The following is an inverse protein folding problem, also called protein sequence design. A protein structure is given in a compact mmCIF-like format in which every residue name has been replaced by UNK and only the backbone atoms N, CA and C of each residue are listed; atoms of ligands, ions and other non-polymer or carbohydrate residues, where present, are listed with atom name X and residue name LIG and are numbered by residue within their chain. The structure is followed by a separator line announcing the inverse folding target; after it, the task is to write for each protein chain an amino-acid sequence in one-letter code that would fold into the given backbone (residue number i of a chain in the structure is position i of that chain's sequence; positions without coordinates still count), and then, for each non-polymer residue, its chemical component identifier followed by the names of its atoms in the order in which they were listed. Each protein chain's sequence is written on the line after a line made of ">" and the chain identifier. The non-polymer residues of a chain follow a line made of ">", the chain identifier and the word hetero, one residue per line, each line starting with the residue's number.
data_IF_496837781476
#
_entry.id   IF_496837781476
#
_cell.length_a   1.000
_cell.length_b   1.000
_cell.length_c   1.000
_cell.angle_alpha   90.00
_cell.angle_beta   90.00
_cell.angle_gamma   90.00
#
_symmetry.space_group_name_H-M   'P 1'
#
loop_
_entity.id
_entity.type
_entity.pdbx_description
1 polymer ?
#
# COMPACT_ATOMS: atom_id res chain seq x y z
N UNK A 1 -28.95 -5.08 -4.97
CA UNK A 1 -28.12 -5.61 -5.65
C UNK A 1 -27.15 -5.75 -5.84
N UNK A 2 -26.29 -6.64 -6.12
CA UNK A 2 -24.68 -6.75 -5.45
C UNK A 2 -24.42 -4.89 -6.63
N UNK A 3 -23.16 -4.45 -5.54
CA UNK A 3 -22.97 -3.42 -6.28
C UNK A 3 -21.39 -3.02 -7.07
N UNK A 4 -20.52 -4.04 -6.72
CA UNK A 4 -19.66 -4.92 -7.59
C UNK A 4 -19.26 -6.00 -7.56
N UNK A 5 -18.51 -6.07 -8.94
CA UNK A 5 -17.98 -7.24 -9.77
C UNK A 5 -16.65 -8.07 -9.08
N UNK A 6 -16.63 -9.12 -8.37
CA UNK A 6 -15.38 -9.84 -7.72
C UNK A 6 -14.71 -10.88 -8.56
N UNK A 7 -13.71 -10.99 -8.95
CA UNK A 7 -13.34 -12.33 -9.60
C UNK A 7 -11.84 -12.92 -7.95
N UNK A 8 -12.63 -14.33 -7.79
CA UNK A 8 -11.41 -14.84 -6.52
C UNK A 8 -10.91 -15.93 -7.68
N UNK A 9 -9.47 -15.43 -7.56
CA UNK A 9 -8.57 -16.30 -8.24
C UNK A 9 -7.61 -17.29 -7.20
N UNK A 10 -8.15 -18.37 -6.81
CA UNK A 10 -7.72 -19.07 -5.32
C UNK A 10 -7.47 -20.47 -5.74
N UNK A 11 -6.29 -21.01 -5.76
CA UNK A 11 -6.32 -22.59 -5.83
C UNK A 11 -6.56 -23.51 -4.87
N UNK A 12 -6.53 -23.19 -3.31
CA UNK A 12 -6.98 -23.38 -2.60
C UNK A 12 -8.71 -23.59 -2.94
N UNK A 13 -9.32 -24.94 -3.03
CA UNK A 13 -10.78 -24.92 -3.53
C UNK A 13 -11.21 -24.77 -2.19
N UNK A 14 -10.97 -25.05 -0.43
CA UNK A 14 -11.58 -25.05 0.38
C UNK A 14 -11.99 -23.09 0.72
N UNK A 15 -10.41 -22.48 0.73
CA UNK A 15 -10.80 -21.31 0.71
C UNK A 15 -11.32 -20.30 -0.70
N UNK A 16 -11.21 -20.80 -1.63
CA UNK A 16 -11.87 -20.12 -2.85
C UNK A 16 -13.99 -20.28 -2.50
N UNK A 17 -14.38 -21.62 -2.43
CA UNK A 17 -15.33 -21.90 -1.97
C UNK A 17 -16.51 -20.95 -0.59
N UNK A 18 -15.12 -21.10 0.38
CA UNK A 18 -15.52 -20.53 1.65
C UNK A 18 -15.69 -18.37 1.21
N UNK A 19 -15.01 -18.29 0.60
CA UNK A 19 -14.61 -17.06 0.38
C UNK A 19 -15.89 -16.74 -0.60
N UNK A 20 -15.99 -17.43 -1.75
CA UNK A 20 -17.51 -17.19 -2.57
C UNK A 20 -19.04 -17.36 -1.71
N UNK A 21 -18.52 -18.37 -0.85
CA UNK A 21 -20.57 -18.38 -0.22
C UNK A 21 -20.40 -17.09 0.59
N UNK A 22 -19.23 -16.74 1.58
CA UNK A 22 -19.04 -15.46 2.29
C UNK A 22 -19.59 -14.08 1.42
N UNK A 23 -18.93 -14.07 0.41
CA UNK A 23 -19.25 -12.83 -0.20
C UNK A 23 -20.35 -12.92 -1.53
N UNK A 24 -20.86 -13.64 -1.78
CA UNK A 24 -21.92 -14.26 -3.22
C UNK A 24 -22.83 -13.16 -2.57
N UNK A 25 -22.85 -13.22 -1.65
CA UNK A 25 -24.84 -12.41 -1.28
C UNK A 25 -24.69 -10.41 -1.33
N UNK A 26 -23.10 -10.54 -1.34
CA UNK A 26 -23.23 -8.92 -2.00
C UNK A 26 -22.53 -8.64 -2.70
N UNK A 27 -21.66 -9.44 -3.44
CA UNK A 27 -20.85 -9.20 -4.94
C UNK A 27 -21.53 -9.90 -5.89
N UNK A 28 -21.48 -9.47 -7.10
CA UNK A 28 -21.48 -10.43 -8.22
C UNK A 28 -19.94 -10.98 -8.37
N UNK A 29 -19.89 -12.44 -8.24
CA UNK A 29 -18.77 -12.87 -7.86
C UNK A 29 -18.53 -14.58 -8.94
N UNK A 30 -17.45 -14.44 -9.48
CA UNK A 30 -16.88 -15.08 -10.47
C UNK A 30 -15.13 -15.63 -9.39
N UNK A 31 -15.43 -17.26 -9.91
CA UNK A 31 -14.40 -17.97 -8.97
C UNK A 31 -13.47 -18.42 -10.04
N UNK A 32 -12.48 -18.43 -9.69
CA UNK A 32 -11.09 -19.62 -11.08
C UNK A 32 -10.25 -20.33 -10.29
N UNK A 33 -9.32 -21.34 -10.33
CA UNK A 33 -8.53 -21.89 -9.59
C UNK A 33 -6.86 -21.62 -10.82
N UNK A 34 -6.85 -20.61 -11.70
CA UNK A 34 -5.48 -21.12 -12.38
C UNK A 34 -5.37 -19.09 -13.22
N UNK A 35 -3.77 -19.24 -13.18
CA UNK A 35 -3.93 -18.11 -13.76
C UNK A 35 -3.82 -17.80 -15.14
N UNK A 36 -4.38 -18.81 -16.09
CA UNK A 36 -5.13 -19.01 -17.38
C UNK A 36 -6.59 -18.61 -17.08
N UNK A 37 -6.98 -18.71 -16.44
CA UNK A 37 -8.36 -18.79 -15.97
C UNK A 37 -8.67 -17.31 -15.63
N UNK A 38 -8.08 -16.95 -14.58
CA UNK A 38 -8.07 -15.20 -13.93
C UNK A 38 -7.91 -14.67 -15.02
N UNK A 39 -6.99 -14.35 -16.60
CA UNK A 39 -6.95 -13.48 -17.32
C UNK A 39 -8.27 -13.46 -18.10
N UNK A 40 -8.52 -14.80 -18.71
CA UNK A 40 -9.83 -14.64 -19.28
C UNK A 40 -10.96 -14.00 -19.05
N UNK A 41 -11.00 -14.43 -17.54
CA UNK A 41 -12.11 -13.79 -16.40
C UNK A 41 -11.97 -12.08 -16.30
N UNK A 42 -10.67 -11.30 -16.08
CA UNK A 42 -10.26 -9.98 -16.09
C UNK A 42 -11.03 -9.72 -17.81
N UNK A 43 -10.48 -10.46 -18.37
CA UNK A 43 -11.14 -9.71 -19.97
C UNK A 43 -12.46 -10.03 -20.29
N UNK A 44 -13.28 -11.24 -19.75
CA UNK A 44 -14.46 -11.10 -20.62
C UNK A 44 -15.59 -10.38 -19.14
N UNK A 45 -15.19 -10.97 -18.08
CA UNK A 45 -16.01 -10.70 -17.07
C UNK A 45 -15.81 -9.14 -16.32
N UNK A 46 -14.50 -8.45 -16.49
CA UNK A 46 -13.93 -7.03 -15.92
C UNK A 46 -14.76 -6.67 -14.77
N UNK A 47 -14.05 -7.53 -13.80
CA UNK A 47 -14.47 -7.28 -11.99
C UNK A 47 -14.19 -5.73 -11.88
N UNK A 48 -14.39 -5.40 -10.85
CA UNK A 48 -14.22 -3.94 -10.01
C UNK A 48 -13.24 -4.69 -8.99
N UNK A 49 -12.98 -5.55 -8.55
CA UNK A 49 -12.02 -5.74 -7.46
C UNK A 49 -11.86 -7.39 -7.93
N UNK A 50 -10.10 -7.59 -7.44
CA UNK A 50 -9.79 -9.27 -7.85
C UNK A 50 -9.15 -9.38 -6.13
N UNK A 51 -9.57 -11.07 -6.05
CA UNK A 51 -8.59 -11.34 -4.91
C UNK A 51 -7.89 -12.25 -6.00
N UNK A 52 -6.61 -12.39 -5.63
CA UNK A 52 -5.40 -13.24 -6.19
C UNK A 52 -4.21 -13.78 -5.12
N UNK A 53 -4.21 -15.04 -5.38
CA UNK A 53 -3.38 -15.73 -4.78
C UNK A 53 -2.01 -16.02 -5.80
N UNK A 54 -0.68 -15.29 -5.45
CA UNK A 54 0.26 -15.00 -6.43
C UNK A 54 0.99 -16.63 -6.94
N UNK A 55 0.51 -17.39 -6.00
CA UNK A 55 1.08 -18.83 -5.90
C UNK A 55 0.19 -19.63 -6.75
N UNK A 56 -0.62 -19.07 -7.89
CA UNK A 56 -1.48 -20.27 -8.84
C UNK A 56 -0.33 -20.35 -10.29
N UNK A 57 -1.48 -21.59 -10.30
CA UNK A 57 -0.77 -22.63 -10.88
C UNK A 57 -0.99 -22.25 -12.71
N UNK A 58 -0.13 -23.05 -13.49
CA UNK A 58 0.00 -22.54 -14.72
C UNK A 58 0.68 -21.48 -15.21
N UNK A 59 -0.06 -19.73 -15.23
CA UNK A 59 0.29 -18.30 -14.56
C UNK A 59 0.19 -17.75 -13.39
N UNK A 60 1.25 -17.74 -12.72
CA UNK A 60 1.33 -17.21 -11.53
C UNK A 60 0.65 -15.89 -11.53
N UNK A 61 0.46 -15.72 -10.25
CA UNK A 61 -0.68 -14.37 -9.99
C UNK A 61 0.25 -13.17 -10.51
N UNK A 62 1.51 -12.99 -10.38
CA UNK A 62 2.06 -11.61 -10.87
C UNK A 62 2.02 -11.47 -12.63
N UNK A 63 2.42 -12.37 -13.09
CA UNK A 63 2.37 -12.65 -14.55
C UNK A 63 0.65 -12.24 -14.92
N UNK A 64 -0.21 -12.90 -14.03
CA UNK A 64 -1.36 -12.69 -14.67
C UNK A 64 -1.31 -10.67 -14.33
N UNK A 65 -1.43 -10.10 -13.53
CA UNK A 65 -1.49 -8.75 -12.67
C UNK A 65 -0.78 -8.03 -13.78
N UNK A 66 0.59 -8.63 -13.88
CA UNK A 66 1.38 -8.03 -15.02
C UNK A 66 0.49 -7.60 -16.70
N UNK A 67 -0.09 -9.02 -16.81
CA UNK A 67 -0.14 -8.71 -18.29
C UNK A 67 -1.79 -8.05 -18.00
N UNK A 68 -2.53 -7.88 -17.51
CA UNK A 68 -3.58 -7.03 -17.28
C UNK A 68 -3.29 -5.95 -17.12
N UNK A 69 -2.36 -5.39 -16.66
CA UNK A 69 -1.87 -3.27 -16.41
C UNK A 69 -1.41 -3.37 -17.39
N UNK A 70 -0.74 -4.44 -18.57
CA UNK A 70 -0.24 -4.06 -19.82
C UNK A 70 -1.30 -4.35 -20.83
N UNK A 71 -2.90 -4.68 -20.60
CA UNK A 71 -4.03 -4.61 -21.15
C UNK A 71 -4.87 -3.55 -20.81
N UNK A 72 -4.69 -2.61 -19.99
CA UNK A 72 -5.67 -1.89 -19.57
C UNK A 72 -6.02 -2.03 -18.42
N UNK A 73 -6.27 -3.03 -18.35
CA UNK A 73 -7.35 -3.82 -16.96
C UNK A 73 -6.52 -3.44 -15.63
N UNK A 74 -7.02 -2.57 -14.72
CA UNK A 74 -6.88 -2.17 -13.69
C UNK A 74 -7.86 -2.23 -12.42
N UNK A 75 -8.26 -3.87 -11.89
CA UNK A 75 -9.54 -3.64 -10.98
C UNK A 75 -8.73 -3.44 -9.79
N UNK A 76 -9.62 -2.95 -8.63
CA UNK A 76 -8.86 -3.22 -7.27
C UNK A 76 -8.13 -4.32 -7.07
N UNK A 77 -7.09 -4.84 -6.18
CA UNK A 77 -6.63 -5.84 -6.12
C UNK A 77 -6.16 -6.00 -5.05
N UNK A 78 -6.58 -7.12 -4.38
CA UNK A 78 -6.24 -8.12 -3.19
C UNK A 78 -5.37 -9.44 -3.35
N UNK A 79 -4.05 -9.18 -3.27
CA UNK A 79 -3.27 -10.08 -3.39
C UNK A 79 -2.76 -10.93 -2.07
N UNK A 80 -2.58 -12.28 -2.57
CA UNK A 80 -2.50 -13.42 -1.39
C UNK A 80 -1.17 -13.59 -1.60
N UNK A 81 -0.07 -14.29 -0.74
CA UNK A 81 0.94 -15.09 -0.68
C UNK A 81 1.17 -15.62 0.40
N UNK A 82 2.25 -16.69 -0.11
CA UNK A 82 2.93 -17.69 0.92
C UNK A 82 3.99 -17.28 1.39
N UNK A 83 4.80 -17.21 1.10
CA UNK A 83 6.08 -16.60 1.06
C UNK A 83 6.55 -15.24 0.59
N UNK A 84 7.58 -14.31 1.31
CA UNK A 84 8.11 -13.28 0.96
C UNK A 84 9.44 -13.62 0.52
N UNK A 85 9.99 -12.75 -0.79
CA UNK A 85 11.28 -12.97 -1.63
C UNK A 85 11.50 -11.57 -1.42
N UNK A 86 12.52 -11.19 -1.95
CA UNK A 86 13.35 -9.86 -2.70
C UNK A 86 12.30 -9.56 -3.77
N UNK A 87 12.41 -10.75 -4.77
CA UNK A 87 12.36 -10.47 -5.89
C UNK A 87 10.23 -10.36 -6.08
N UNK A 88 9.84 -10.66 -4.97
CA UNK A 88 8.27 -10.64 -5.20
C UNK A 88 7.76 -9.28 -4.59
N UNK A 89 8.73 -8.93 -4.00
CA UNK A 89 8.63 -7.39 -2.80
C UNK A 89 8.65 -6.18 -4.23
N UNK A 90 9.93 -6.46 -5.41
CA UNK A 90 10.33 -5.91 -6.04
C UNK A 90 8.93 -5.60 -7.40
N UNK A 91 8.68 -6.96 -8.06
CA UNK A 91 7.79 -6.95 -8.57
C UNK A 91 6.40 -6.66 -8.00
N UNK A 92 5.83 -6.78 -7.07
CA UNK A 92 4.80 -6.03 -6.78
C UNK A 92 4.88 -4.75 -6.60
N UNK A 93 6.23 -3.84 -6.02
CA UNK A 93 6.17 -2.64 -6.44
C UNK A 93 6.03 -1.64 -7.16
N UNK A 94 6.01 -2.75 -8.61
CA UNK A 94 5.78 -2.28 -9.91
C UNK A 94 4.04 -2.32 -10.53
N UNK A 95 3.45 -3.12 -9.58
CA UNK A 95 2.51 -3.09 -9.65
C UNK A 95 1.25 -2.57 -8.96
N UNK A 96 0.56 -1.91 -8.87
CA UNK A 96 -0.74 -0.92 -8.37
C UNK A 96 -1.44 -2.25 -7.25
N UNK A 97 -0.97 -2.65 -6.39
CA UNK A 97 -1.53 -3.61 -5.62
C UNK A 97 -2.17 -2.86 -4.34
N UNK A 98 -3.26 -2.69 -4.11
CA UNK A 98 -4.10 -2.24 -2.62
C UNK A 98 -3.96 -2.78 -1.99
N UNK A 99 -3.60 -4.34 -1.91
CA UNK A 99 -3.74 -4.98 -0.38
C UNK A 99 -3.22 -5.91 -0.21
N UNK A 100 -1.97 -6.39 0.14
CA UNK A 100 -1.43 -7.81 0.12
C UNK A 100 -1.60 -8.73 1.53
N UNK A 101 -2.05 -9.80 1.26
CA UNK A 101 -2.09 -10.87 2.84
C UNK A 101 -1.59 -11.56 2.44
N UNK A 102 -0.75 -11.84 3.84
CA UNK A 102 0.44 -13.09 3.95
C UNK A 102 -0.50 -14.50 4.26
N UNK A 103 -0.34 -15.58 3.97
CA UNK A 103 -1.21 -16.55 4.00
C UNK A 103 0.09 -17.39 5.62
N UNK A 104 -0.56 -18.10 6.34
CA UNK A 104 -2.20 -18.24 6.38
C UNK A 104 -3.07 -17.32 6.83
N UNK A 105 -3.98 -17.33 6.20
CA UNK A 105 -5.23 -15.92 6.50
C UNK A 105 -6.72 -16.85 6.62
N UNK A 106 -7.19 -16.44 7.06
CA UNK A 106 -9.08 -16.95 7.37
C UNK A 106 -9.75 -16.11 6.13
N UNK A 107 -10.81 -17.40 5.81
CA UNK A 107 -11.82 -16.42 4.66
C UNK A 107 -12.22 -15.37 5.24
N UNK A 108 -12.86 -15.20 6.68
CA UNK A 108 -13.36 -14.08 7.20
C UNK A 108 -12.20 -13.10 7.19
N UNK A 109 -11.44 -12.43 7.22
CA UNK A 109 -10.12 -11.65 7.20
C UNK A 109 -9.90 -11.31 5.82
N UNK A 110 -9.98 -11.76 4.79
CA UNK A 110 -9.93 -12.05 3.46
C UNK A 110 -11.07 -11.49 3.10
N UNK A 111 -12.14 -11.75 3.26
CA UNK A 111 -13.61 -10.96 2.99
C UNK A 111 -13.61 -9.47 3.80
N UNK A 112 -13.19 -8.99 4.87
CA UNK A 112 -13.43 -8.37 5.29
C UNK A 112 -12.31 -7.20 4.54
N UNK A 113 -11.32 -7.11 4.34
CA UNK A 113 -10.48 -6.49 3.68
C UNK A 113 -11.22 -6.01 2.08
N UNK A 114 -12.04 -7.01 1.84
CA UNK A 114 -12.69 -6.90 -0.04
C UNK A 114 -13.76 -5.79 0.74
N UNK A 115 -14.59 -6.06 1.32
CA UNK A 115 -15.62 -4.90 2.05
C UNK A 115 -14.57 -3.87 2.35
N UNK A 116 -13.57 -3.88 2.47
CA UNK A 116 -13.13 -2.54 3.21
C UNK A 116 -12.37 -1.53 1.69
N UNK A 117 -11.85 -2.73 0.47
CA UNK A 117 -11.79 -2.09 -0.36
C UNK A 117 -12.68 -1.61 -1.48
N UNK A 118 -14.21 -2.41 -1.46
CA UNK A 118 -15.05 -2.33 -1.81
C UNK A 118 -15.98 -0.86 -1.62
N UNK A 119 -16.03 -0.76 -0.32
CA UNK A 119 -16.46 0.89 0.29
C UNK A 119 -15.34 1.88 -0.29
N UNK A 120 -14.32 1.55 -0.01
CA UNK A 120 -13.25 2.99 -0.75
C UNK A 120 -13.59 3.28 -2.32
N UNK A 121 -14.03 2.32 -3.30
CA UNK A 121 -14.36 2.19 -4.19
C UNK A 121 -15.84 3.29 -4.58
N UNK A 122 -16.57 2.63 -3.63
CA UNK A 122 -18.17 3.36 -3.74
C UNK A 122 -17.97 4.81 -2.99
N UNK A 123 -17.69 5.17 -2.10
CA UNK A 123 -16.90 6.46 -1.57
C UNK A 123 -16.46 7.45 -2.66
N UNK A 124 -15.97 7.18 -4.05
CA UNK A 124 -15.45 7.57 -5.31
C UNK A 124 -13.73 8.31 -4.97
N UNK A 125 -13.16 8.30 -5.44
CA UNK A 125 -11.41 8.72 -4.84
C UNK A 125 -12.09 10.12 -3.55
N UNK A 126 -11.78 9.41 -2.37
CA UNK A 126 -11.97 10.36 -1.22
C UNK A 126 -10.74 10.92 -1.91
N UNK A 127 -11.13 12.31 -1.79
CA UNK A 127 -9.88 13.16 -1.65
C UNK A 127 -8.78 13.09 -1.09
N UNK A 128 -8.61 12.22 -1.01
CA UNK A 128 -6.88 12.13 -0.77
C UNK A 128 -6.01 12.66 -1.20
N UNK A 129 -6.62 13.69 -0.92
CA UNK A 129 -5.40 15.46 -1.31
C UNK A 129 -4.36 14.58 -1.61
N UNK A 130 -4.06 13.97 -3.32
CA UNK A 130 -2.44 13.68 -3.97
C UNK A 130 -1.63 14.98 -3.23
N UNK A 131 -0.74 14.24 -1.98
CA UNK A 131 0.13 15.17 -1.18
C UNK A 131 0.67 16.12 -2.35
N UNK A 132 0.68 17.56 -2.27
CA UNK A 132 1.25 18.18 -2.98
C UNK A 132 2.51 18.45 -3.49
N UNK A 133 3.25 17.38 -2.88
CA UNK A 133 4.21 16.32 -3.31
C UNK A 133 3.77 15.00 -3.28
N UNK A 134 4.70 14.78 -4.50
CA UNK A 134 4.35 13.24 -3.92
C UNK A 134 5.45 12.60 -3.28
N UNK A 135 5.28 12.59 -2.38
CA UNK A 135 5.60 11.83 -0.86
C UNK A 135 6.18 9.98 -1.34
N UNK A 136 5.05 9.80 -1.86
CA UNK A 136 5.53 7.95 -1.95
C UNK A 136 6.78 7.95 -3.09
N UNK A 137 6.45 8.75 -3.84
CA UNK A 137 8.45 9.07 -4.85
C UNK A 137 9.42 9.31 -4.24
N UNK A 138 9.22 10.31 -3.12
CA UNK A 138 10.37 11.12 -2.02
C UNK A 138 10.72 9.43 -1.33
N UNK A 139 9.73 9.12 -0.58
CA UNK A 139 9.63 7.31 0.40
C UNK A 139 10.44 6.55 -0.21
N UNK A 140 9.67 6.42 -1.44
CA UNK A 140 11.02 4.92 -2.83
C UNK A 140 11.97 6.00 -2.80
N UNK A 141 12.34 6.79 -3.57
CA UNK A 141 13.69 7.26 -3.51
C UNK A 141 14.50 7.40 -2.51
N UNK A 142 14.08 7.04 -1.09
CA UNK A 142 14.31 7.04 0.33
C UNK A 142 15.21 5.44 0.24
N UNK A 143 14.22 4.66 -0.65
CA UNK A 143 14.64 3.08 -0.33
C UNK A 143 13.35 2.77 0.85
N UNK A 144 12.30 3.80 1.06
CA UNK A 144 11.49 3.13 1.97
C UNK A 144 10.43 1.74 0.65
N UNK A 145 9.96 0.76 1.81
CA UNK A 145 9.49 -0.42 0.98
C UNK A 145 7.75 0.24 1.35
N UNK A 146 7.40 0.31 0.47
CA UNK A 146 5.94 1.08 0.16
C UNK A 146 4.81 -0.39 0.58
N UNK A 147 5.03 -1.62 1.29
CA UNK A 147 4.14 -2.55 1.69
C UNK A 147 4.63 -3.01 2.68
N UNK A 148 5.71 -1.70 3.69
CA UNK A 148 5.14 -1.83 5.17
C UNK A 148 4.75 -0.80 6.08
N UNK A 149 4.30 -1.08 6.79
CA UNK A 149 3.03 -0.25 7.86
C UNK A 149 3.60 1.29 8.39
N UNK A 150 4.81 1.24 8.85
CA UNK A 150 5.66 2.50 8.59
C UNK A 150 5.74 3.59 7.84
N UNK A 151 5.82 2.61 6.05
CA UNK A 151 5.45 3.82 4.94
C UNK A 151 4.01 4.51 4.83
N UNK A 152 3.14 3.44 5.00
CA UNK A 152 1.41 3.97 5.22
C UNK A 152 1.37 4.84 6.23
N UNK A 153 2.12 4.81 7.49
CA UNK A 153 1.84 5.72 8.54
C UNK A 153 2.60 6.78 8.47
N UNK A 154 3.89 6.76 7.39
CA UNK A 154 4.44 8.53 7.12
C UNK A 154 3.66 9.08 5.98
N UNK A 155 2.96 8.15 5.00
CA UNK A 155 2.36 8.82 3.54
C UNK A 155 0.91 9.43 4.56
N UNK A 156 0.64 8.48 5.80
CA UNK A 156 -0.63 9.07 5.72
C UNK A 156 -0.28 10.74 7.03
N UNK A 157 0.63 10.63 8.25
CA UNK A 157 0.81 11.15 9.15
C UNK A 157 1.59 12.44 8.57
N UNK A 158 2.33 12.58 7.46
CA UNK A 158 3.21 13.82 7.13
C UNK A 158 2.72 14.86 6.57
N UNK A 159 1.50 14.89 5.88
CA UNK A 159 0.07 15.78 5.44
C UNK A 159 -0.75 16.10 6.94
N UNK A 160 -0.88 15.02 7.96
CA UNK A 160 -1.85 15.38 8.82
C UNK A 160 -0.71 16.25 9.72
N UNK A 161 0.05 16.10 9.69
CA UNK A 161 1.48 17.15 10.68
C UNK A 161 1.51 18.30 9.92
N UNK A 162 1.38 18.66 8.81
CA UNK A 162 1.79 19.57 7.82
C UNK A 162 0.23 20.49 8.44
N UNK A 163 -1.15 20.37 8.55
CA UNK A 163 -1.75 21.01 9.05
C UNK A 163 -2.02 21.72 10.69
N UNK A 164 -1.50 21.24 11.06
CA UNK A 164 -0.64 21.77 12.72
C UNK A 164 0.81 21.00 12.78
N UNK A 165 1.61 21.99 12.54
CA UNK A 165 2.79 21.70 12.91
C UNK A 165 3.54 22.32 14.44
N UNK A 166 2.63 22.66 15.09
CA UNK A 166 2.93 22.69 16.53
C UNK A 166 1.87 21.51 17.45
N UNK A 167 1.94 20.80 16.99
CA UNK A 167 1.24 19.24 17.39
C UNK A 167 2.32 18.81 17.93
N UNK A 168 2.35 18.00 18.86
CA UNK A 168 3.14 16.71 19.58
C UNK A 168 3.21 15.66 19.06
N UNK A 169 4.16 14.93 17.74
CA UNK A 169 4.45 13.96 17.48
C UNK A 169 4.15 12.83 18.15
N UNK A 170 4.30 12.71 19.28
CA UNK A 170 4.38 11.56 20.46
C UNK A 170 2.61 11.26 21.10
N UNK A 171 2.61 12.88 21.16
CA UNK A 171 1.01 12.86 22.19
C UNK A 171 -0.06 13.18 21.51
N UNK A 172 0.10 13.20 20.21
CA UNK A 172 -0.87 13.69 19.19
C UNK A 172 -0.84 13.12 17.68
N UNK A 173 -0.03 13.06 17.47
CA UNK A 173 0.33 12.69 15.50
C UNK A 173 0.38 10.78 15.71
N UNK A 174 0.73 10.50 16.42
CA UNK A 174 0.77 9.10 16.18
C UNK A 174 -0.61 8.32 16.98
N UNK A 175 -1.31 8.91 18.27
CA UNK A 175 -2.52 8.28 18.38
C UNK A 175 -3.27 8.77 17.14
N UNK A 176 -3.44 9.62 16.30
CA UNK A 176 -3.87 10.05 15.32
C UNK A 176 -4.09 9.31 14.54
N UNK A 177 -2.80 8.86 13.77
CA UNK A 177 -2.24 7.75 13.23
C UNK A 177 -2.97 6.19 13.52
N UNK A 178 -2.80 6.07 14.73
CA UNK A 178 -3.10 5.03 15.34
C UNK A 178 -4.55 4.63 15.44
N UNK A 179 -5.29 6.15 15.04
CA UNK A 179 -6.85 5.73 15.55
C UNK A 179 -6.96 5.28 14.26
N UNK A 180 -6.55 6.36 12.92
CA UNK A 180 -6.69 5.48 11.73
C UNK A 180 -6.36 4.17 11.67
N UNK A 181 -5.48 4.01 11.80
CA UNK A 181 -4.81 1.96 11.07
C UNK A 181 -5.45 1.55 12.17
N UNK A 182 -6.12 1.45 13.00
CA UNK A 182 -6.27 0.52 14.65
C UNK A 182 -5.32 -0.17 15.08
N UNK A 183 -4.13 1.30 15.40
CA UNK A 183 -2.70 0.62 15.93
C UNK A 183 -2.43 1.55 17.36
N UNK A 184 -1.73 0.88 17.93
CA UNK A 184 -1.34 1.73 19.22
C UNK A 184 -0.37 2.57 18.76
N UNK A 185 -0.24 3.67 19.58
CA UNK A 185 0.95 4.69 19.15
C UNK A 185 1.87 4.27 19.60
N UNK A 186 2.47 3.37 20.58
CA UNK A 186 3.36 2.61 20.17
C UNK A 186 3.63 1.66 19.16
N UNK A 187 2.63 0.85 18.80
CA UNK A 187 2.98 0.56 17.34
C UNK A 187 3.35 1.49 15.96
N UNK A 188 2.78 2.32 15.93
CA UNK A 188 2.85 3.44 15.16
C UNK A 188 4.89 4.00 15.48
N UNK A 189 4.88 3.89 16.11
CA UNK A 189 6.55 4.33 16.81
C UNK A 189 7.43 3.76 16.27
N UNK A 190 6.90 2.36 16.34
CA UNK A 190 8.17 1.22 16.68
C UNK A 190 7.94 1.40 14.40
N UNK A 191 6.85 1.15 14.42
CA UNK A 191 7.06 0.58 12.52
C UNK A 191 7.68 1.62 11.90
N UNK A 192 7.28 3.20 12.09
CA UNK A 192 8.20 4.27 11.48
C UNK A 192 9.59 4.09 11.81
N UNK A 193 9.74 3.56 12.34
CA UNK A 193 11.34 3.54 13.96
C UNK A 193 12.24 2.37 12.54
N UNK A 194 11.52 1.30 12.86
CA UNK A 194 11.70 0.41 11.66
C UNK A 194 11.83 0.29 10.48
N UNK A 195 11.19 1.40 9.50
CA UNK A 195 10.52 2.01 8.13
C UNK A 195 12.23 2.22 7.60
N UNK A 196 12.22 3.29 8.62
CA UNK A 196 13.44 4.37 8.52
C UNK A 196 15.01 3.47 8.81
N UNK A 197 14.87 2.75 9.89
CA UNK A 197 15.99 1.55 10.06
C UNK A 197 16.07 1.10 8.40
N UNK A 198 15.81 0.42 8.01
CA UNK A 198 15.65 -0.09 6.67
C UNK A 198 15.81 -0.04 5.89
N UNK A 199 15.34 1.38 5.51
CA UNK A 199 15.45 2.26 4.59
C UNK A 199 17.31 3.10 4.66
N UNK A 200 17.51 3.17 5.52
CA UNK A 200 18.98 3.71 5.78
C UNK A 200 19.79 2.52 6.13
N UNK A 201 19.44 1.46 6.19
CA UNK A 201 20.13 0.02 5.74
C UNK A 201 21.21 0.38 4.20
N UNK A 202 19.56 0.24 3.44
CA UNK A 202 19.24 0.22 1.73
C UNK A 202 19.98 1.60 1.25
N UNK A 203 20.23 2.36 2.12
CA UNK A 203 20.22 4.23 1.31
C UNK A 203 21.41 4.16 0.26
N UNK A 204 20.81 5.03 -0.51
CA UNK A 204 21.84 5.40 -1.76
C UNK A 204 21.64 6.70 -0.91
N UNK A 205 23.28 6.74 -1.01
CA UNK A 205 23.80 7.83 0.02
C UNK A 205 23.96 9.25 -0.99
N UNK A 206 23.91 9.67 -2.18
CA UNK A 206 23.67 10.49 -3.17
C UNK A 206 22.49 11.29 -2.77
N UNK A 207 21.39 9.88 -3.09
CA UNK A 207 20.04 10.60 -2.75
C UNK A 207 19.57 10.83 -1.80
N UNK A 208 20.23 10.42 -0.73
CA UNK A 208 19.60 10.64 0.93
C UNK A 208 20.35 12.15 1.19
N UNK A 209 21.93 12.89 0.61
CA UNK A 209 22.23 14.12 0.57
C UNK A 209 21.35 15.25 -0.44
N UNK A 210 20.22 14.95 -1.40
CA UNK A 210 19.44 15.72 -1.66
C UNK A 210 18.53 15.92 -0.65
N UNK A 211 17.56 15.35 0.44
CA UNK A 211 16.97 15.45 1.25
C UNK A 211 17.35 15.70 2.80
N UNK A 212 18.86 15.28 3.41
CA UNK A 212 19.31 15.38 4.37
C UNK A 212 20.56 16.52 4.55
N UNK A 213 20.52 17.72 5.15
CA UNK A 213 21.77 18.26 5.70
C UNK A 213 23.17 17.31 6.21
N UNK A 214 24.00 17.15 5.26
CA UNK A 214 25.08 16.45 6.11
C UNK A 214 25.78 17.26 7.49
N UNK A 215 26.50 16.23 8.11
CA UNK A 215 26.99 16.78 9.43
C UNK A 215 28.12 17.25 9.30
N UNK A 216 28.84 17.82 9.97
CA UNK A 216 30.38 18.56 9.45
C UNK A 216 31.34 17.41 8.79
N UNK A 217 31.44 16.37 9.29
CA UNK A 217 32.27 15.45 9.10
C UNK A 217 31.65 14.66 7.29
N UNK A 218 30.61 15.43 6.99
CA UNK A 218 30.14 15.25 5.24
C UNK A 218 29.39 13.86 5.78
N UNK A 219 29.19 13.02 6.66
CA UNK A 219 28.25 12.13 6.57
C UNK A 219 26.95 13.07 6.50
N UNK A 220 26.10 11.74 6.47
CA UNK A 220 24.34 11.74 7.08
C UNK A 220 24.14 11.04 7.77
N UNK A 221 23.76 11.79 9.15
CA UNK A 221 23.29 10.77 10.22
C UNK A 221 21.91 10.14 10.10
N UNK A 222 21.83 9.05 10.35
CA UNK A 222 20.58 8.43 10.48
C UNK A 222 19.15 9.37 11.41
N UNK A 223 18.01 9.50 10.65
CA UNK A 223 17.40 10.06 11.21
C UNK A 223 16.16 9.88 12.16
N UNK A 224 16.15 10.30 13.14
CA UNK A 224 14.76 10.19 14.03
C UNK A 224 13.49 10.28 13.22
N UNK A 225 12.55 9.63 14.24
CA UNK A 225 10.93 9.45 13.30
C UNK A 225 10.98 11.05 13.39
N UNK A 226 10.95 12.21 14.08
CA UNK A 226 11.02 12.89 14.01
C UNK A 226 11.21 13.88 12.85
N UNK A 227 12.66 13.56 13.03
CA UNK A 227 13.90 14.38 12.02
C UNK A 227 12.53 13.90 10.34
N UNK A 228 12.41 12.72 10.02
CA UNK A 228 12.00 12.34 9.27
C UNK A 228 10.67 13.05 8.65
N UNK A 229 9.58 13.36 10.54
CA UNK A 229 8.23 13.80 9.73
C UNK A 229 8.74 15.36 9.24
N UNK A 230 10.18 15.58 9.98
CA UNK A 230 10.05 17.39 9.90
C UNK A 230 10.82 17.30 8.20
N UNK A 231 11.41 16.54 7.87
CA UNK A 231 12.26 16.48 5.97
C UNK A 231 10.92 16.68 5.48
N UNK A 232 9.97 15.33 5.60
CA UNK A 232 8.80 15.60 4.64
C UNK A 232 7.80 16.56 4.91
N UNK A 233 7.65 17.71 5.85
CA UNK A 233 7.13 18.33 6.39
C UNK A 233 7.36 19.52 5.06
N UNK A 234 8.79 19.97 5.06
CA UNK A 234 9.16 21.13 4.80
C UNK A 234 8.91 20.92 3.01
N UNK A 235 9.52 19.21 2.65
CA UNK A 235 9.21 18.88 1.12
C UNK A 235 7.59 19.39 0.42
N UNK A 236 6.68 19.16 1.66
CA UNK A 236 5.11 19.46 1.01
C UNK A 236 5.00 21.17 1.11
N UNK A 237 5.88 21.76 1.96
CA UNK A 237 5.61 23.28 2.47
C UNK A 237 6.60 23.90 0.89
N UNK A 238 7.33 23.36 0.72
CA UNK A 238 7.98 24.14 -0.33
C UNK A 238 7.51 23.96 -2.04
N UNK A 239 6.82 23.10 -2.32
CA UNK A 239 5.84 22.48 -3.26
C UNK A 239 5.08 23.76 -2.75
N UNK A 240 4.25 24.29 -1.82
CA UNK A 240 2.61 25.00 -1.97
C UNK A 240 3.36 26.29 -2.41
N UNK A 241 4.65 26.62 -2.03
CA UNK A 241 5.13 27.94 -2.23
C UNK A 241 5.61 28.12 -3.75
N UNK A 242 5.78 27.16 -4.50
CA UNK A 242 6.31 27.23 -6.18
C UNK A 242 4.90 27.62 -7.02
N UNK A 243 3.79 26.77 -6.38
CA UNK A 243 2.20 26.74 -7.15
C UNK A 243 1.96 28.02 -6.64
N UNK A 244 1.98 28.85 -5.65
CA UNK A 244 1.52 30.10 -5.28
C UNK A 244 2.16 31.31 -6.31
N UNK A 245 3.30 31.21 -7.16
CA UNK A 245 4.20 32.42 -7.87
C UNK A 245 3.78 31.85 -9.44
N UNK A 246 2.70 30.65 -9.96
CA UNK A 246 2.73 30.76 -11.36
C UNK A 246 1.44 30.70 -11.33
#
# INVERSE_FOLDING_TARGET
>A
MPTHKLLIAESNDELRFALAELLGQRYQVCVCRSGERALDLLRSFSPDIIYIDLLLPQIDGITVLHTAASEGIQPAILASIGFESSYISEALSKLKVDYLVKKPCSAKAIANHIDELSAALQAGPKQEQEPPCDLSKVLLDLSFGNHRDGYRFLIYGAPLFAQNTQQTVTKELYPAIGKHFGKSSYQVERSIRSAIDSAWQQRNEHTWRLYFTPAPDGSIPRPTNSQMLHTLLRLLSDQKNIKKIG
#
